data_IF_733409371256
#
_entry.id   IF_733409371256
#
_cell.length_a   1.000
_cell.length_b   1.000
_cell.length_c   1.000
_cell.angle_alpha   90.00
_cell.angle_beta   90.00
_cell.angle_gamma   90.00
#
_symmetry.space_group_name_H-M   'P 1'
#
loop_
_entity.id
_entity.type
_entity.pdbx_description
1 polymer ?
#
# COMPACT_ATOMS: atom_id res chain seq x y z
N UNK A 1 4.16 5.79 21.82
CA UNK A 1 4.78 6.80 21.32
C UNK A 1 5.32 7.46 20.41
N UNK A 2 5.18 6.52 19.21
CA UNK A 2 5.57 6.40 18.00
C UNK A 2 4.02 7.52 17.14
N UNK A 3 2.72 7.49 17.28
CA UNK A 3 1.76 8.05 16.98
C UNK A 3 2.18 9.57 17.33
N UNK A 4 2.95 9.80 18.04
CA UNK A 4 3.07 11.36 18.64
C UNK A 4 4.18 12.07 17.76
N UNK A 5 5.51 10.85 17.63
CA UNK A 5 6.37 11.45 16.88
C UNK A 5 6.11 11.32 14.98
N UNK A 6 4.89 10.45 14.78
CA UNK A 6 4.23 10.86 13.65
C UNK A 6 3.34 11.38 13.52
N UNK A 7 2.71 12.42 14.59
CA UNK A 7 1.99 13.52 14.39
C UNK A 7 3.05 15.05 14.60
N UNK A 8 4.11 14.78 15.16
CA UNK A 8 4.73 16.16 14.85
C UNK A 8 5.29 16.03 13.60
N UNK A 9 5.75 15.37 13.01
CA UNK A 9 6.03 15.00 11.66
C UNK A 9 5.63 15.60 10.80
N UNK A 10 4.26 14.78 10.87
CA UNK A 10 2.81 15.55 10.08
C UNK A 10 2.82 17.08 9.79
N UNK A 11 2.25 17.32 11.20
CA UNK A 11 2.68 19.16 11.63
C UNK A 11 3.28 19.92 11.62
N UNK A 12 4.53 19.42 10.86
CA UNK A 12 6.01 19.66 10.64
C UNK A 12 5.94 19.79 9.09
N UNK A 13 5.08 19.50 8.65
CA UNK A 13 4.60 19.80 6.99
C UNK A 13 5.36 18.56 6.13
N UNK A 14 5.61 17.67 7.00
CA UNK A 14 6.27 15.87 6.07
C UNK A 14 5.48 15.41 5.84
N UNK A 15 5.86 14.64 4.45
CA UNK A 15 4.85 13.38 3.88
C UNK A 15 5.32 12.30 4.25
N UNK A 16 4.46 11.61 4.85
CA UNK A 16 4.89 10.04 5.45
C UNK A 16 3.77 9.11 4.45
N UNK A 17 4.79 8.06 4.01
CA UNK A 17 3.95 7.18 3.50
C UNK A 17 4.01 5.72 4.51
N UNK A 18 3.13 4.97 4.81
CA UNK A 18 2.78 3.68 5.69
C UNK A 18 2.39 2.68 4.85
N UNK A 19 2.83 1.50 4.68
CA UNK A 19 2.74 0.32 3.47
C UNK A 19 2.65 -0.76 4.55
N UNK A 20 1.54 -1.41 4.75
CA UNK A 20 1.45 -2.33 5.90
C UNK A 20 0.39 -3.41 4.80
N UNK A 21 0.19 -4.36 5.57
CA UNK A 21 -0.63 -5.80 5.53
C UNK A 21 -1.29 -6.16 6.53
N UNK A 22 -1.55 -5.37 7.94
CA UNK A 22 -2.25 -5.10 8.60
C UNK A 22 -2.35 -3.72 9.50
N UNK A 23 -3.67 -3.17 9.69
CA UNK A 23 -3.07 -2.51 10.88
C UNK A 23 -4.29 -2.04 11.99
N UNK A 24 -3.96 -2.45 13.05
CA UNK A 24 -5.55 -2.22 13.88
C UNK A 24 -5.93 -1.00 13.76
N UNK A 25 -7.54 -1.25 13.96
CA UNK A 25 -7.85 0.24 13.59
C UNK A 25 -7.76 1.71 14.79
N UNK A 26 -7.47 1.32 16.34
CA UNK A 26 -6.65 1.91 17.09
C UNK A 26 -5.55 2.41 17.14
N UNK A 27 -4.76 1.57 16.34
CA UNK A 27 -3.54 1.70 16.48
C UNK A 27 -2.43 2.88 15.73
N UNK A 28 -3.39 3.65 14.67
CA UNK A 28 -2.64 5.08 13.84
C UNK A 28 -3.03 5.75 14.48
N UNK A 29 -4.57 6.70 14.62
CA UNK A 29 -5.18 7.80 14.49
C UNK A 29 -6.59 7.12 15.26
N UNK A 30 -7.19 7.79 16.46
CA UNK A 30 -8.16 7.27 17.04
C UNK A 30 -9.64 7.67 16.12
N UNK A 31 -9.19 8.98 15.59
CA UNK A 31 -9.72 10.13 14.77
C UNK A 31 -9.94 9.70 13.63
N UNK A 32 -9.38 8.77 12.99
CA UNK A 32 -9.14 8.03 11.17
C UNK A 32 -9.54 6.63 11.47
N UNK A 33 -9.16 6.04 12.17
CA UNK A 33 -9.83 4.54 12.02
C UNK A 33 -9.64 3.75 11.14
N UNK A 34 -8.48 3.81 10.54
CA UNK A 34 -7.74 3.24 9.69
C UNK A 34 -7.83 1.26 9.64
N UNK A 35 -8.73 0.85 8.98
CA UNK A 35 -8.02 -0.62 9.02
C UNK A 35 -8.00 -1.02 7.57
N UNK A 36 -7.05 -2.27 7.68
CA UNK A 36 -6.60 -3.05 6.42
C UNK A 36 -7.14 -4.35 6.65
N UNK A 37 -7.84 -4.63 5.21
CA UNK A 37 -8.63 -5.95 5.50
C UNK A 37 -7.82 -7.06 4.07
N UNK A 38 -7.02 -7.93 4.85
CA UNK A 38 -6.78 -9.22 3.89
C UNK A 38 -7.86 -9.79 3.23
N UNK A 39 -8.20 -9.80 2.15
CA UNK A 39 -9.42 -11.01 0.84
C UNK A 39 -8.27 -12.26 1.20
N UNK A 40 -6.51 -12.21 0.65
CA UNK A 40 -6.10 -13.03 0.19
C UNK A 40 -4.79 -12.88 0.99
N UNK A 41 -4.32 -13.69 2.30
CA UNK A 41 -3.00 -13.23 3.16
C UNK A 41 -2.17 -14.40 1.72
N UNK A 42 -1.47 -13.65 0.77
CA UNK A 42 -0.44 -14.13 0.28
C UNK A 42 1.04 -14.57 1.12
N UNK A 43 1.56 -15.35 1.26
CA UNK A 43 2.66 -15.71 1.47
C UNK A 43 3.92 -15.19 0.52
N UNK A 44 5.11 -14.75 0.85
CA UNK A 44 6.22 -14.74 -0.19
C UNK A 44 6.48 -15.67 -1.06
N UNK A 45 6.44 -16.50 -0.34
CA UNK A 45 6.52 -18.16 -0.89
C UNK A 45 5.47 -18.38 -2.14
N UNK A 46 4.39 -18.13 -2.28
CA UNK A 46 3.02 -18.01 -3.27
C UNK A 46 3.64 -17.04 -4.38
N UNK A 47 3.73 -16.32 -4.31
CA UNK A 47 4.07 -14.96 -5.25
C UNK A 47 5.27 -15.95 -5.96
N UNK A 48 6.37 -16.06 -4.89
CA UNK A 48 8.16 -16.83 -6.28
C UNK A 48 6.93 -18.08 -6.81
N UNK A 49 6.37 -18.62 -6.06
CA UNK A 49 5.37 -20.36 -6.98
C UNK A 49 5.24 -19.73 -8.54
N UNK A 50 3.83 -18.61 -8.37
CA UNK A 50 3.38 -18.25 -9.29
C UNK A 50 4.07 -17.66 -10.01
N UNK A 51 5.02 -16.43 -9.91
CA UNK A 51 6.04 -16.22 -11.23
C UNK A 51 6.70 -17.51 -11.44
N UNK A 52 7.25 -18.30 -11.18
CA UNK A 52 8.01 -19.23 -11.51
C UNK A 52 7.46 -20.39 -12.43
N UNK A 53 5.85 -20.55 -12.48
CA UNK A 53 4.64 -20.90 -13.40
C UNK A 53 4.38 -20.10 -14.33
N UNK A 54 4.74 -18.74 -14.68
CA UNK A 54 4.41 -17.91 -15.81
C UNK A 54 3.07 -17.87 -15.52
N UNK A 55 2.00 -18.16 -14.70
CA UNK A 55 0.69 -18.16 -14.67
C UNK A 55 0.11 -16.76 -14.00
N UNK A 56 0.61 -15.95 -13.85
CA UNK A 56 0.50 -14.92 -12.52
C UNK A 56 -0.67 -13.92 -13.36
N UNK A 57 -1.66 -13.96 -12.38
CA UNK A 57 -2.89 -13.12 -12.93
C UNK A 57 -2.62 -11.83 -12.68
N UNK A 58 -2.99 -11.19 -13.44
CA UNK A 58 -2.44 -9.75 -12.90
C UNK A 58 -4.05 -8.63 -12.94
N UNK A 59 -4.52 -8.57 -11.54
CA UNK A 59 -5.13 -7.13 -11.67
C UNK A 59 -5.13 -5.95 -12.02
N UNK A 60 -6.17 -4.87 -12.40
CA UNK A 60 -6.34 -3.36 -12.46
C UNK A 60 -6.14 -2.56 -11.54
N UNK A 61 -5.37 -2.07 -10.63
CA UNK A 61 -5.21 -0.94 -10.18
C UNK A 61 -5.62 0.52 -10.67
N UNK A 62 -6.62 1.11 -10.20
CA UNK A 62 -7.36 2.63 -11.00
C UNK A 62 -6.70 3.70 -10.29
N UNK A 63 -5.42 4.79 -10.57
CA UNK A 63 -5.61 5.60 -10.06
C UNK A 63 -6.63 6.58 -10.23
N UNK A 64 -6.69 7.59 -9.24
CA UNK A 64 -8.40 8.43 -8.95
C UNK A 64 -7.67 9.87 -9.22
N UNK A 65 -6.44 9.96 -9.99
CA UNK A 65 -6.10 11.50 -9.86
C UNK A 65 -5.33 11.61 -11.60
N UNK A 66 -5.66 12.17 -12.60
CA UNK A 66 -5.28 12.18 -14.03
C UNK A 66 -3.71 12.86 -13.58
N UNK A 67 -3.84 13.91 -13.44
CA UNK A 67 -2.81 14.63 -13.45
C UNK A 67 -1.40 14.09 -12.65
N UNK A 68 -0.25 13.99 -13.01
CA UNK A 68 0.62 14.64 -14.11
C UNK A 68 0.36 13.46 -15.43
N UNK A 69 -0.02 12.62 -15.06
CA UNK A 69 0.03 11.09 -15.83
C UNK A 69 -0.93 11.11 -16.69
N UNK A 70 -0.83 10.74 -18.12
CA UNK A 70 -1.87 9.90 -18.74
C UNK A 70 -2.90 8.64 -18.62
N UNK A 71 -1.59 7.59 -18.03
CA UNK A 71 -2.62 6.06 -17.26
C UNK A 71 -2.64 6.80 -16.46
N UNK A 72 -3.75 6.10 -16.14
CA UNK A 72 -4.97 5.66 -15.14
C UNK A 72 -4.81 4.32 -14.50
N UNK A 73 -4.90 3.89 -15.44
CA UNK A 73 -4.83 1.91 -15.06
C UNK A 73 -3.61 1.23 -14.60
N UNK A 74 -3.09 0.35 -14.32
CA UNK A 74 -1.95 -0.02 -13.95
C UNK A 74 -2.61 -2.03 -13.72
N UNK A 75 -1.27 -2.76 -14.35
CA UNK A 75 -1.44 -3.56 -14.14
C UNK A 75 -0.95 -4.42 -13.18
N UNK A 76 -1.47 -4.97 -12.00
CA UNK A 76 -0.25 -5.51 -11.01
C UNK A 76 -0.63 -6.85 -10.72
N UNK A 77 0.13 -7.36 -9.89
CA UNK A 77 0.03 -8.89 -9.30
C UNK A 77 -0.79 -9.15 -8.66
N UNK A 78 -2.12 -9.63 -9.16
CA UNK A 78 -3.24 -9.88 -8.23
C UNK A 78 -2.55 -10.24 -6.81
N UNK A 79 -1.58 -11.36 -6.17
CA UNK A 79 -0.98 -11.81 -5.34
C UNK A 79 -0.11 -10.33 -4.21
N UNK A 80 0.05 -9.62 -4.70
CA UNK A 80 -0.15 -8.45 -4.19
C UNK A 80 -0.43 -6.97 -3.87
N UNK A 81 -1.71 -7.03 -4.40
CA UNK A 81 -3.11 -6.47 -4.15
C UNK A 81 -4.24 -6.77 -3.40
N UNK A 82 -3.97 -8.02 -2.99
CA UNK A 82 -5.04 -8.64 -2.37
C UNK A 82 -5.39 -7.81 -0.83
N UNK A 83 -5.53 -6.72 -0.57
CA UNK A 83 -5.73 -5.94 0.65
C UNK A 83 -6.51 -5.05 0.20
N UNK A 84 -7.21 -4.22 0.77
CA UNK A 84 -8.13 -3.53 0.73
C UNK A 84 -7.89 -2.13 2.31
N UNK A 85 -8.29 -1.08 2.32
CA UNK A 85 -8.16 0.15 3.09
C UNK A 85 -9.51 0.35 3.05
N UNK A 86 -9.43 0.50 4.29
CA UNK A 86 -11.21 0.81 4.96
C UNK A 86 -10.84 2.48 6.16
N UNK A 87 -11.51 3.05 6.11
CA UNK A 87 -11.51 4.68 6.76
C UNK A 87 -12.97 4.66 7.46
N UNK A 88 -13.22 4.00 8.49
CA UNK A 88 -14.12 4.77 9.41
C UNK A 88 -14.38 5.95 10.11
N UNK A 89 -13.27 6.56 9.97
CA UNK A 89 -13.47 7.54 11.09
C UNK A 89 -13.90 9.28 10.25
N UNK A 90 -14.29 10.42 10.91
CA UNK A 90 -14.57 11.16 9.99
C UNK A 90 -13.88 12.06 9.59
N UNK A 91 -12.44 12.12 9.25
CA UNK A 91 -11.55 12.70 9.24
C UNK A 91 -11.69 12.90 7.47
N UNK A 92 -11.44 13.65 6.69
CA UNK A 92 -11.58 13.32 5.16
C UNK A 92 -10.18 13.07 4.17
N UNK A 93 -10.45 11.64 3.35
CA UNK A 93 -9.16 11.03 3.19
C UNK A 93 -9.36 11.46 1.76
N UNK A 94 -8.58 11.27 0.33
CA UNK A 94 -8.84 10.49 -0.67
C UNK A 94 -8.18 9.78 -1.14
N UNK A 95 -8.89 8.98 -1.85
CA UNK A 95 -8.49 7.45 -2.72
C UNK A 95 -7.78 7.83 -3.44
N UNK A 96 -6.48 7.52 -3.73
CA UNK A 96 -5.66 7.62 -4.38
C UNK A 96 -5.67 5.96 -5.50
N UNK A 97 -5.69 5.01 -5.11
CA UNK A 97 -5.38 3.70 -6.18
C UNK A 97 -6.75 2.80 -5.42
N UNK A 98 -7.20 2.33 -6.04
CA UNK A 98 -8.71 1.68 -5.95
C UNK A 98 -8.63 0.48 -7.01
N UNK A 99 -9.32 -0.72 -7.07
CA UNK A 99 -9.61 -1.56 -7.29
C UNK A 99 -11.17 -2.00 -7.81
N UNK A 100 -11.58 -2.39 -8.53
CA UNK A 100 -13.45 -3.04 -8.80
C UNK A 100 -13.45 -4.18 -8.31
N UNK A 101 -14.33 -4.52 -7.78
CA UNK A 101 -14.75 -5.60 -7.34
C UNK A 101 -15.73 -6.16 -8.30
N UNK A 102 -16.02 -6.72 -9.00
CA UNK A 102 -17.48 -7.20 -9.47
C UNK A 102 -18.01 -8.58 -8.90
N UNK A 103 -19.19 -8.31 -7.98
CA UNK A 103 -20.19 -9.64 -7.54
C UNK A 103 -20.26 -10.81 -8.27
N UNK A 104 -19.51 -11.67 -8.61
CA UNK A 104 -19.59 -12.51 -9.67
C UNK A 104 -21.18 -13.27 -9.77
N UNK A 105 -22.35 -12.64 -8.94
CA UNK A 105 -23.56 -13.86 -8.76
C UNK A 105 -25.11 -12.90 -9.13
N UNK A 106 -24.65 -11.89 -9.59
CA UNK A 106 -26.04 -10.70 -9.87
C UNK A 106 -25.48 -9.64 -10.97
N UNK A 107 -25.43 -10.16 -12.22
CA UNK A 107 -25.24 -9.36 -13.24
C UNK A 107 -23.91 -8.60 -13.10
N UNK A 108 -23.07 -8.68 -14.45
CA UNK A 108 -21.75 -8.12 -14.63
C UNK A 108 -21.61 -6.27 -14.13
N UNK A 109 -22.48 -5.64 -13.91
CA UNK A 109 -22.71 -4.27 -13.44
C UNK A 109 -22.55 -3.98 -12.37
N UNK A 110 -23.23 -4.83 -11.37
CA UNK A 110 -22.75 -4.72 -9.59
C UNK A 110 -21.51 -5.04 -9.06
N UNK A 111 -20.87 -4.25 -8.45
CA UNK A 111 -19.41 -4.36 -7.66
C UNK A 111 -19.60 -3.00 -7.16
N UNK A 112 -17.97 -3.21 -6.16
CA UNK A 112 -18.02 -1.85 -5.53
C UNK A 112 -16.63 -1.36 -5.93
N UNK A 113 -15.83 -0.23 -5.27
CA UNK A 113 -14.50 0.17 -4.85
C UNK A 113 -13.60 -0.21 -4.30
N UNK A 114 -13.17 -0.62 -4.01
CA UNK A 114 -12.06 -0.93 -3.09
C UNK A 114 -10.64 -0.13 -3.01
N UNK A 115 -10.57 0.33 -1.93
CA UNK A 115 -9.33 1.42 -1.59
C UNK A 115 -7.68 0.55 -1.33
N UNK A 116 -6.77 0.98 -1.85
CA UNK A 116 -5.64 0.07 -1.87
C UNK A 116 -4.44 1.14 -1.19
N UNK A 117 -4.69 2.62 -1.87
CA UNK A 117 -3.74 3.89 -1.02
C UNK A 117 -5.01 5.11 -1.09
N UNK A 118 -4.98 5.38 0.06
CA UNK A 118 -5.44 6.49 0.75
C UNK A 118 -4.66 7.31 1.03
N UNK A 119 -5.18 9.13 1.15
CA UNK A 119 -4.06 10.06 1.49
C UNK A 119 -5.09 10.84 2.80
N UNK A 120 -4.57 10.94 3.58
CA UNK A 120 -4.91 12.03 4.38
C UNK A 120 -4.20 13.34 5.02
N UNK A 121 -4.55 14.17 4.95
CA UNK A 121 -4.45 15.75 5.03
C UNK A 121 -4.22 16.28 6.62
N UNK A 122 -3.29 16.16 7.30
CA UNK A 122 -2.69 16.25 8.77
C UNK A 122 -1.96 17.50 8.80
N UNK A 123 -2.45 18.54 9.30
CA UNK A 123 -1.68 19.92 9.85
C UNK A 123 -0.95 20.38 8.46
N UNK A 124 0.19 20.63 8.26
CA UNK A 124 0.54 20.90 6.92
C UNK A 124 1.16 19.85 6.32
N UNK A 125 1.30 18.51 6.47
CA UNK A 125 1.90 17.08 6.13
C UNK A 125 0.75 16.28 5.38
N UNK A 126 1.03 15.20 5.22
CA UNK A 126 0.16 14.18 4.36
C UNK A 126 0.41 12.83 5.27
N UNK A 127 -0.49 12.12 5.17
CA UNK A 127 -0.18 10.97 5.07
C UNK A 127 -0.99 9.94 4.45
N UNK A 128 -0.27 8.92 3.80
CA UNK A 128 -0.46 8.30 2.51
C UNK A 128 -0.25 6.49 3.62
N UNK A 129 -1.30 5.73 3.23
CA UNK A 129 -1.53 4.32 3.85
C UNK A 129 -1.75 3.50 2.39
N UNK A 130 -0.78 2.30 2.36
CA UNK A 130 -1.01 1.79 1.36
C UNK A 130 -1.55 0.02 2.15
N UNK A 131 -2.11 -0.54 1.55
CA UNK A 131 -2.88 -2.28 2.54
C UNK A 131 -1.84 -3.32 1.65
N UNK A 132 -0.90 -2.91 0.28
CA UNK A 132 -0.25 -3.82 -0.58
C UNK A 132 1.78 -3.84 -0.18
N UNK A 133 1.96 -3.80 1.11
CA UNK A 133 3.50 -3.44 1.38
C UNK A 133 4.31 -4.24 0.28
N UNK A 134 3.68 -5.64 -0.62
CA UNK A 134 4.71 -6.21 -1.85
C UNK A 134 4.70 -5.71 -2.57
N UNK A 135 3.87 -4.73 -3.07
CA UNK A 135 4.40 -3.69 -4.31
C UNK A 135 5.93 -2.70 -4.28
N UNK A 136 5.85 -2.34 -2.84
CA UNK A 136 6.83 -1.85 -2.61
C UNK A 136 8.41 -2.24 -2.47
N UNK A 137 8.14 -3.74 -2.62
CA UNK A 137 9.49 -4.83 -2.57
C UNK A 137 10.35 -4.94 -4.36
N UNK A 138 11.15 -5.45 -4.30
CA UNK A 138 12.12 -6.12 -5.31
C UNK A 138 11.14 -6.45 -6.89
N UNK A 139 9.89 -7.19 -6.07
CA UNK A 139 9.12 -7.89 -6.89
C UNK A 139 8.55 -6.61 -7.92
N UNK A 140 7.71 -5.67 -6.94
CA UNK A 140 6.70 -4.76 -7.75
C UNK A 140 7.58 -4.30 -8.70
N UNK A 141 8.85 -3.82 -7.97
CA UNK A 141 9.76 -2.58 -8.91
C UNK A 141 10.49 -3.20 -10.06
N UNK A 142 10.73 -4.61 -10.12
CA UNK A 142 11.41 -4.88 -11.12
C UNK A 142 10.55 -5.73 -11.99
N UNK A 143 8.86 -5.77 -11.93
CA UNK A 143 7.90 -6.26 -12.82
C UNK A 143 7.68 -4.94 -13.70
N UNK A 144 7.66 -4.98 -15.27
CA UNK A 144 7.67 -4.25 -16.14
C UNK A 144 6.75 -3.79 -16.31
N UNK A 145 5.09 -4.55 -15.62
CA UNK A 145 3.79 -4.08 -15.54
C UNK A 145 3.53 -3.39 -14.08
N UNK A 146 3.42 -3.39 -13.50
CA UNK A 146 3.63 -3.25 -11.75
C UNK A 146 4.62 -1.82 -11.76
N UNK A 147 5.45 -1.87 -12.04
CA UNK A 147 6.33 -0.72 -11.29
C UNK A 147 6.06 1.05 -11.78
N UNK A 148 5.14 0.57 -12.75
CA UNK A 148 4.51 2.42 -13.65
C UNK A 148 3.59 3.08 -12.13
N UNK A 149 2.64 2.07 -11.52
CA UNK A 149 1.84 2.39 -10.35
C UNK A 149 3.33 3.04 -9.12
N UNK A 150 4.06 2.19 -9.11
CA UNK A 150 5.26 2.65 -7.90
C UNK A 150 5.45 3.96 -8.48
N UNK A 151 6.09 3.85 -9.49
CA UNK A 151 6.49 5.28 -9.91
C UNK A 151 5.83 6.66 -10.02
N UNK A 152 4.65 6.14 -9.81
CA UNK A 152 3.43 7.29 -9.64
C UNK A 152 3.48 7.66 -8.16
N UNK A 153 3.10 6.75 -7.21
CA UNK A 153 3.08 6.76 -5.97
C UNK A 153 4.46 7.16 -5.82
N UNK A 154 5.58 7.08 -6.08
CA UNK A 154 7.12 7.85 -5.45
C UNK A 154 6.92 9.34 -5.75
N UNK A 155 5.98 9.44 -6.69
CA UNK A 155 6.07 10.83 -7.95
C UNK A 155 5.39 11.87 -6.93
N UNK A 156 4.59 11.31 -5.71
CA UNK A 156 3.88 12.24 -5.34
C UNK A 156 4.81 12.82 -3.44
N UNK A 157 6.17 12.36 -3.57
CA UNK A 157 7.77 12.48 -2.72
C UNK A 157 8.42 13.43 -3.55
N UNK A 158 8.21 13.58 -5.23
CA UNK A 158 9.26 14.25 -5.65
C UNK A 158 10.11 15.60 -5.26
N UNK A 159 11.12 15.85 -5.17
CA UNK A 159 11.78 16.87 -4.78
C UNK A 159 12.19 17.06 -2.96
N UNK A 160 11.70 15.68 -2.11
CA UNK A 160 11.60 15.43 -1.45
C UNK A 160 13.01 14.79 -0.74
N UNK A 161 13.57 14.80 -0.23
CA UNK A 161 14.86 13.76 0.74
C UNK A 161 13.67 12.79 1.45
N UNK A 162 13.87 11.68 1.07
CA UNK A 162 13.44 10.24 1.36
C UNK A 162 14.54 9.93 2.50
N UNK A 163 13.70 9.85 3.68
CA UNK A 163 14.15 8.69 4.63
C UNK A 163 13.43 7.45 4.93
N UNK A 164 13.99 6.04 5.09
CA UNK A 164 13.04 4.91 5.14
C UNK A 164 13.33 4.77 6.66
N UNK A 165 12.72 4.29 7.37
CA UNK A 165 12.89 3.75 8.69
C UNK A 165 12.45 1.86 8.63
N UNK A 166 13.55 1.24 9.58
CA UNK A 166 13.05 0.08 9.52
C UNK A 166 12.33 -0.55 11.07
N UNK A 167 12.09 0.82 11.64
CA UNK A 167 11.09 0.59 13.37
C UNK A 167 10.22 -0.61 13.86
N UNK A 168 9.40 -1.04 12.03
CA UNK A 168 8.50 -1.89 12.31
C UNK A 168 8.69 -2.83 11.35
N UNK A 169 10.04 -3.51 10.93
CA UNK A 169 10.36 -4.22 10.38
C UNK A 169 9.95 -5.74 11.10
N UNK A 170 9.93 -6.97 10.91
CA UNK A 170 9.70 -7.86 11.40
C UNK A 170 10.78 -8.33 12.52
N UNK A 171 11.10 -8.23 13.75
CA UNK A 171 12.47 -8.73 14.37
C UNK A 171 12.88 -9.76 14.05
N UNK A 172 13.43 -9.69 13.02
CA UNK A 172 14.52 -11.01 12.41
C UNK A 172 15.35 -11.03 13.85
N UNK A 173 15.22 -11.93 14.73
CA UNK A 173 16.55 -12.85 15.55
C UNK A 173 17.52 -12.97 14.16
N UNK A 174 18.21 -12.41 14.32
CA UNK A 174 19.87 -12.99 13.50
C UNK A 174 20.37 -13.90 14.19
N UNK A 175 20.00 -15.25 14.32
CA UNK A 175 20.63 -16.17 14.78
C UNK A 175 21.75 -15.83 14.43
N UNK A 176 22.77 -14.85 15.40
CA UNK A 176 24.50 -15.03 14.86
C UNK A 176 25.06 -16.78 14.40
N UNK A 177 24.73 -17.31 13.50
CA UNK A 177 25.81 -18.68 13.01
C UNK A 177 26.60 -18.38 13.29
N UNK A 178 27.68 -18.70 14.38
CA UNK A 178 28.85 -18.10 13.87
C UNK A 178 29.79 -19.03 12.90
N UNK A 179 30.46 -18.31 11.97
CA UNK A 179 30.77 -18.48 11.12
C UNK A 179 31.91 -20.44 11.38
N UNK A 180 31.66 -21.48 10.64
CA UNK A 180 32.67 -22.52 10.35
C UNK A 180 33.68 -22.09 10.30
N UNK A 181 34.60 -22.49 10.96
CA UNK A 181 36.16 -22.20 11.24
C UNK A 181 36.45 -23.60 10.30
#
# INVERSE_FOLDING_TARGET
TDIRALDRLLKAGNKVFIAASSIEPDSLYPDLQVDINGQYGFSPMEVKSSIANQSIPYDTLVWSQQLPYQEKEYAVYAAMAGNNVTIEGKTACDTLVSCWLSEEEIDSTDGYWLAHVVRVKRGKGELFVSCDPLLMTNYGILDTQTNGLIFRMMSQFRGLPITRTEAYGPETEYETDTPLR
#
